data_IF_558005380543
#
_entry.id   IF_558005380543
#
_cell.length_a   1.000
_cell.length_b   1.000
_cell.length_c   1.000
_cell.angle_alpha   90.00
_cell.angle_beta   90.00
_cell.angle_gamma   90.00
#
_symmetry.space_group_name_H-M   'P 1'
#
loop_
_entity.id
_entity.type
_entity.pdbx_description
1 polymer ?
#
# COMPACT_ATOMS: atom_id res chain seq x y z
N UNK A 1 5.39 86.71 -12.92
CA UNK A 1 4.39 86.42 -13.68
C UNK A 1 4.85 85.30 -14.72
N UNK A 2 3.76 84.29 -14.87
CA UNK A 2 3.88 83.08 -15.88
C UNK A 2 4.64 82.24 -15.62
N UNK A 3 3.89 81.10 -15.00
CA UNK A 3 4.10 79.52 -15.40
C UNK A 3 3.29 79.57 -16.52
N UNK A 4 3.62 78.49 -17.80
CA UNK A 4 2.93 76.75 -17.39
C UNK A 4 3.89 76.34 -18.14
N UNK A 5 3.23 74.47 -18.16
CA UNK A 5 3.19 73.39 -18.73
C UNK A 5 3.77 72.34 -18.52
N UNK A 6 3.16 71.42 -17.93
CA UNK A 6 3.63 70.00 -18.23
C UNK A 6 3.90 69.40 -19.34
N UNK A 7 4.59 67.64 -19.16
CA UNK A 7 4.15 66.60 -19.44
C UNK A 7 5.34 65.76 -18.98
N UNK A 8 4.99 65.12 -17.71
CA UNK A 8 4.95 63.35 -18.12
C UNK A 8 5.62 62.42 -19.04
N UNK A 9 6.13 61.38 -18.34
CA UNK A 9 6.18 60.33 -18.82
C UNK A 9 6.94 59.27 -17.78
N UNK A 10 5.88 58.80 -16.54
CA UNK A 10 5.60 57.11 -16.09
C UNK A 10 6.78 56.71 -16.54
N UNK A 11 7.71 56.03 -16.01
CA UNK A 11 8.34 54.87 -16.17
C UNK A 11 7.30 53.26 -16.03
N UNK A 12 7.58 52.89 -16.94
CA UNK A 12 7.06 51.18 -17.29
C UNK A 12 8.19 50.86 -18.24
N UNK A 13 8.14 49.47 -17.65
CA UNK A 13 8.66 48.18 -18.42
C UNK A 13 7.58 47.55 -18.65
N UNK A 14 7.33 47.77 -19.82
CA UNK A 14 6.37 46.60 -20.61
C UNK A 14 6.93 45.58 -20.70
N UNK A 15 5.97 44.61 -20.54
CA UNK A 15 6.86 42.60 -20.35
C UNK A 15 6.31 42.19 -22.02
N UNK A 16 7.39 41.47 -22.36
CA UNK A 16 7.30 40.20 -23.41
C UNK A 16 8.54 38.87 -23.15
N UNK A 17 7.75 38.40 -22.42
CA UNK A 17 7.03 37.12 -22.63
C UNK A 17 7.78 35.94 -23.56
N UNK A 18 8.36 35.18 -23.44
CA UNK A 18 7.88 33.34 -23.75
C UNK A 18 9.00 32.22 -22.63
N UNK A 19 8.52 31.06 -22.71
CA UNK A 19 9.28 30.03 -22.16
C UNK A 19 9.07 29.23 -20.85
N UNK A 20 8.26 28.13 -20.63
CA UNK A 20 8.04 27.97 -19.52
C UNK A 20 9.42 26.82 -19.19
N UNK A 21 10.04 26.75 -17.82
CA UNK A 21 11.51 26.20 -17.81
C UNK A 21 10.57 25.29 -16.54
N UNK A 22 9.72 23.95 -17.35
CA UNK A 22 9.98 23.37 -16.05
C UNK A 22 10.84 22.89 -14.75
N UNK A 23 9.62 22.48 -14.28
CA UNK A 23 9.53 22.26 -12.52
C UNK A 23 10.64 21.16 -12.09
N UNK A 24 11.83 21.04 -11.85
CA UNK A 24 12.32 20.02 -11.28
C UNK A 24 12.22 20.08 -9.21
N UNK A 25 10.88 19.94 -9.18
CA UNK A 25 10.49 19.00 -8.05
C UNK A 25 10.77 18.13 -8.14
N UNK A 26 12.01 18.00 -6.84
CA UNK A 26 12.90 16.19 -7.00
C UNK A 26 11.50 16.27 -6.17
N UNK A 27 10.20 15.15 -6.58
CA UNK A 27 9.10 14.01 -6.07
C UNK A 27 10.23 12.91 -5.79
N UNK A 28 10.15 13.19 -4.06
CA UNK A 28 10.37 12.08 -3.74
C UNK A 28 9.52 11.10 -3.47
N UNK A 29 9.47 10.24 -4.43
CA UNK A 29 8.42 8.86 -4.66
C UNK A 29 7.59 8.42 -3.43
N UNK A 30 7.10 9.51 -2.56
CA UNK A 30 6.33 8.88 -1.68
C UNK A 30 5.75 7.89 -1.88
N UNK A 31 5.54 6.28 -1.02
CA UNK A 31 5.03 5.78 -1.53
C UNK A 31 3.64 5.66 -1.88
N UNK A 32 3.11 4.54 -2.53
CA UNK A 32 1.32 5.18 -3.06
C UNK A 32 0.59 4.71 -1.69
N UNK A 33 -0.20 6.21 -1.08
CA UNK A 33 -1.04 5.75 0.21
C UNK A 33 -2.08 5.08 -0.62
N UNK A 34 -1.73 3.67 -0.46
CA UNK A 34 -2.94 2.89 -1.05
C UNK A 34 -4.02 3.15 0.29
N UNK A 35 -5.19 4.11 -0.44
CA UNK A 35 -6.48 4.08 -0.24
C UNK A 35 -7.29 3.05 -0.86
N UNK A 36 -7.27 1.93 0.10
CA UNK A 36 -8.16 0.71 -0.73
C UNK A 36 -9.09 1.15 0.85
N UNK A 37 -10.14 0.11 0.84
CA UNK A 37 -11.63 0.56 1.67
C UNK A 37 -11.46 0.07 2.98
N UNK A 38 -11.59 0.67 3.97
CA UNK A 38 -12.12 0.30 5.55
C UNK A 38 -12.81 -0.66 5.55
N UNK A 39 -12.08 -1.87 5.79
CA UNK A 39 -12.81 -3.03 6.03
C UNK A 39 -11.67 -4.48 6.42
N UNK A 40 -11.21 -4.12 7.53
CA UNK A 40 -10.05 -5.43 7.74
C UNK A 40 -8.91 -5.40 8.22
N UNK A 41 -8.57 -4.82 9.39
CA UNK A 41 -6.67 -4.68 9.42
C UNK A 41 -5.80 -4.76 7.97
N UNK A 42 -5.33 -3.69 7.53
CA UNK A 42 -3.74 -4.16 6.76
C UNK A 42 -3.35 -4.69 7.08
N UNK A 43 -2.20 -5.24 6.12
CA UNK A 43 -0.80 -6.33 6.56
C UNK A 43 -0.28 -5.56 7.45
N UNK A 44 0.23 -6.00 8.28
CA UNK A 44 1.68 -5.58 9.14
C UNK A 44 2.88 -5.07 8.38
N UNK A 45 3.02 -3.78 8.10
CA UNK A 45 4.34 -3.45 7.32
C UNK A 45 5.88 -3.98 6.93
N UNK A 46 6.02 -4.57 7.92
CA UNK A 46 7.10 -5.29 8.09
C UNK A 46 6.92 -6.71 7.36
N UNK A 47 5.57 -7.43 7.42
CA UNK A 47 5.69 -8.87 6.82
C UNK A 47 5.18 -8.82 5.58
N UNK A 48 4.51 -7.56 5.29
CA UNK A 48 4.37 -7.01 3.89
C UNK A 48 5.60 -6.72 3.25
N UNK A 49 6.65 -6.17 3.49
CA UNK A 49 7.68 -5.92 2.67
C UNK A 49 8.79 -7.47 2.56
N UNK A 50 8.50 -7.83 3.41
CA UNK A 50 9.16 -9.50 3.64
C UNK A 50 8.49 -10.20 2.88
N UNK A 51 7.00 -10.32 2.36
CA UNK A 51 6.40 -10.75 1.30
C UNK A 51 6.40 -10.24 0.36
N UNK A 52 7.09 -9.04 0.08
CA UNK A 52 7.38 -8.25 -1.58
C UNK A 52 8.54 -9.15 -1.58
N UNK A 53 9.73 -8.87 -0.67
CA UNK A 53 10.89 -9.50 -1.11
C UNK A 53 11.43 -11.19 -1.30
N UNK A 54 9.98 -12.26 -1.29
CA UNK A 54 10.04 -13.49 -0.97
C UNK A 54 10.91 -14.32 0.02
N UNK A 55 10.67 -13.31 1.31
CA UNK A 55 11.26 -13.75 2.39
C UNK A 55 10.09 -14.57 3.57
N UNK A 56 9.32 -15.41 2.49
CA UNK A 56 7.98 -15.77 3.37
C UNK A 56 8.17 -16.58 4.91
N UNK A 57 9.41 -17.39 4.95
CA UNK A 57 9.42 -17.94 6.58
C UNK A 57 9.73 -16.63 7.27
N UNK A 58 10.19 -15.98 7.11
CA UNK A 58 10.35 -14.73 7.68
C UNK A 58 8.80 -13.75 8.05
N UNK A 59 8.77 -13.49 6.94
CA UNK A 59 6.78 -13.24 7.08
C UNK A 59 6.38 -13.61 8.11
N UNK A 60 6.40 -15.17 8.18
CA UNK A 60 5.30 -16.00 9.05
C UNK A 60 5.94 -15.85 10.54
N UNK A 61 7.33 -15.71 10.66
CA UNK A 61 7.85 -15.63 11.87
C UNK A 61 7.77 -14.39 12.32
N UNK A 62 7.38 -13.27 11.40
CA UNK A 62 7.21 -11.97 12.49
C UNK A 62 5.73 -12.03 12.43
N UNK A 63 5.06 -12.33 11.85
CA UNK A 63 3.50 -13.03 12.43
C UNK A 63 3.56 -13.19 13.29
N UNK A 64 4.12 -14.61 13.61
CA UNK A 64 4.19 -15.31 15.14
C UNK A 64 4.41 -14.23 16.58
N UNK A 65 5.78 -13.79 15.82
CA UNK A 65 5.90 -13.06 17.35
C UNK A 65 5.22 -11.72 17.40
N UNK A 66 4.20 -11.23 16.43
CA UNK A 66 3.38 -10.35 16.50
C UNK A 66 2.19 -10.69 17.36
N UNK A 67 1.38 -12.20 17.14
CA UNK A 67 0.59 -13.36 17.66
C UNK A 67 1.21 -13.07 18.63
N UNK A 68 1.85 -13.69 19.45
CA UNK A 68 2.71 -13.76 20.60
C UNK A 68 2.56 -12.68 21.54
N UNK A 69 3.20 -11.53 20.68
CA UNK A 69 3.45 -10.52 21.51
C UNK A 69 1.85 -9.44 22.11
N UNK A 70 1.03 -9.94 21.17
CA UNK A 70 -0.63 -9.64 21.67
C UNK A 70 -1.54 -10.79 22.04
N UNK A 71 -0.91 -12.08 23.18
CA UNK A 71 -1.65 -13.02 23.70
C UNK A 71 -2.45 -13.75 22.78
N UNK A 72 -1.85 -14.04 21.39
CA UNK A 72 -2.32 -15.05 20.50
C UNK A 72 -2.76 -14.21 18.99
N UNK A 73 -2.95 -15.25 18.11
CA UNK A 73 -3.91 -15.22 17.15
C UNK A 73 -5.07 -14.29 16.75
N UNK A 74 -5.27 -13.44 15.87
CA UNK A 74 -6.53 -12.75 15.96
C UNK A 74 -6.95 -13.18 14.52
N UNK A 75 -8.19 -12.90 14.29
CA UNK A 75 -9.16 -13.15 12.75
C UNK A 75 -8.28 -12.12 12.17
N UNK A 76 -7.42 -11.38 12.27
CA UNK A 76 -6.95 -10.58 11.21
C UNK A 76 -5.35 -11.02 10.95
N UNK A 77 -4.52 -11.58 11.96
CA UNK A 77 -3.28 -12.11 11.66
C UNK A 77 -3.31 -13.29 11.05
N UNK A 78 -4.64 -14.21 11.00
CA UNK A 78 -5.13 -15.04 10.31
C UNK A 78 -5.09 -15.02 9.00
N UNK A 79 -5.62 -13.88 8.93
CA UNK A 79 -5.61 -13.65 7.06
C UNK A 79 -4.62 -13.09 6.81
N UNK A 80 -3.50 -12.14 7.46
CA UNK A 80 -2.19 -12.23 7.03
C UNK A 80 -1.29 -13.28 6.82
N UNK A 81 -1.24 -14.39 7.68
CA UNK A 81 -0.93 -15.45 7.55
C UNK A 81 -1.64 -16.30 5.97
N UNK A 82 -2.56 -16.27 5.56
CA UNK A 82 -3.26 -16.76 4.63
C UNK A 82 -2.95 -16.17 2.93
N UNK A 83 -2.61 -14.74 3.42
CA UNK A 83 -1.88 -14.38 2.25
C UNK A 83 -0.29 -14.53 2.06
N UNK A 84 0.38 -14.81 3.38
CA UNK A 84 1.83 -14.81 2.85
C UNK A 84 1.70 -16.05 2.43
N UNK A 85 0.89 -17.47 3.02
CA UNK A 85 1.08 -18.61 2.51
C UNK A 85 0.52 -18.75 0.70
N UNK A 86 -0.37 -17.89 0.44
CA UNK A 86 -0.96 -17.76 -0.95
C UNK A 86 0.33 -17.32 -2.03
N UNK A 87 1.36 -16.35 -1.34
CA UNK A 87 1.99 -15.69 -1.84
C UNK A 87 3.00 -16.52 -2.07
N UNK A 88 3.32 -17.41 -1.18
CA UNK A 88 4.93 -18.32 -1.19
C UNK A 88 3.85 -19.77 -2.15
N UNK A 89 2.51 -19.67 -2.59
CA UNK A 89 2.13 -21.03 -3.21
C UNK A 89 2.29 -22.16 -2.49
N UNK A 90 1.92 -21.70 -0.86
CA UNK A 90 1.12 -22.89 -0.50
C UNK A 90 0.19 -22.69 0.05
N UNK A 91 -1.27 -23.25 -0.75
CA UNK A 91 -2.60 -23.16 -1.44
C UNK A 91 -2.78 -23.88 -0.07
N UNK A 92 -2.15 -25.19 0.08
CA UNK A 92 -3.38 -26.24 1.40
C UNK A 92 -3.18 -25.69 2.07
N UNK A 93 -1.77 -25.12 2.81
CA UNK A 93 -1.75 -24.28 4.03
C UNK A 93 -2.47 -23.63 4.05
N UNK A 94 -2.88 -22.51 3.61
CA UNK A 94 -3.63 -21.17 3.51
C UNK A 94 -5.02 -21.48 3.10
N UNK A 95 -5.51 -22.12 2.38
CA UNK A 95 -7.10 -23.36 2.35
C UNK A 95 -7.54 -23.94 3.92
N UNK A 96 -6.28 -24.14 5.19
CA UNK A 96 -6.44 -24.86 5.90
C UNK A 96 -6.70 -23.70 6.25
N UNK A 97 -6.31 -22.76 7.00
CA UNK A 97 -5.89 -21.84 8.10
C UNK A 97 -7.28 -20.92 7.61
N UNK A 98 -7.91 -20.39 6.52
CA UNK A 98 -8.91 -20.14 6.37
C UNK A 98 -9.73 -20.58 6.37
N UNK A 99 -10.08 -22.00 6.54
CA UNK A 99 -11.21 -23.14 6.71
C UNK A 99 -11.86 -23.23 8.19
N UNK A 100 -10.33 -23.07 9.00
CA UNK A 100 -10.46 -23.14 10.80
C UNK A 100 -11.00 -22.08 11.45
N UNK A 101 -10.45 -21.01 10.63
CA UNK A 101 -11.34 -19.46 11.21
C UNK A 101 -12.01 -19.46 10.76
N UNK A 102 -13.02 -19.70 9.63
CA UNK A 102 -14.55 -19.33 8.72
C UNK A 102 -15.57 -20.86 10.01
N UNK A 103 -14.76 -21.41 10.48
CA UNK A 103 -15.79 -22.73 10.99
C UNK A 103 -15.57 -22.38 12.68
N UNK A 104 -15.38 -21.00 13.14
CA UNK A 104 -15.67 -20.25 14.58
C UNK A 104 -16.84 -19.87 14.36
N UNK A 105 -17.42 -19.80 15.57
CA UNK A 105 -18.89 -19.50 15.73
C UNK A 105 -19.10 -18.13 15.77
N UNK A 106 -18.19 -17.29 16.01
CA UNK A 106 -17.94 -15.42 16.11
C UNK A 106 -17.94 -15.56 14.34
N UNK A 107 -17.42 -16.18 13.32
CA UNK A 107 -17.19 -15.78 12.15
C UNK A 107 -18.75 -16.06 11.18
N UNK A 108 -19.47 -14.68 10.76
CA UNK A 108 -20.86 -15.09 9.84
C UNK A 108 -20.21 -15.37 8.49
N UNK A 109 -21.08 -15.86 7.52
CA UNK A 109 -21.12 -15.90 6.37
C UNK A 109 -20.54 -14.99 5.29
N UNK A 110 -21.15 -13.53 5.73
CA UNK A 110 -20.59 -12.35 5.03
C UNK A 110 -19.08 -12.23 5.10
N UNK A 111 -19.06 -12.41 6.72
CA UNK A 111 -17.38 -12.41 7.01
C UNK A 111 -16.21 -12.96 6.47
N UNK A 112 -16.82 -14.15 5.98
CA UNK A 112 -15.52 -14.93 5.64
C UNK A 112 -15.88 -15.13 4.26
N UNK A 113 -17.09 -14.50 3.50
CA UNK A 113 -17.05 -14.10 1.87
C UNK A 113 -16.06 -12.62 1.71
N UNK A 114 -16.22 -11.87 2.44
CA UNK A 114 -15.67 -10.47 2.89
C UNK A 114 -13.95 -10.70 2.77
N UNK A 115 -13.54 -11.72 3.73
CA UNK A 115 -12.19 -12.44 4.18
C UNK A 115 -12.00 -12.38 3.16
N UNK A 116 -12.51 -13.49 1.96
CA UNK A 116 -11.61 -13.98 1.10
C UNK A 116 -11.12 -13.23 0.10
N UNK A 117 -12.27 -11.49 -0.51
CA UNK A 117 -11.72 -10.51 -1.26
C UNK A 117 -10.65 -9.76 -0.69
N UNK A 118 -10.80 -10.00 0.59
CA UNK A 118 -9.49 -9.21 1.66
C UNK A 118 -8.36 -10.08 1.23
N UNK A 119 -8.15 -10.92 0.93
CA UNK A 119 -6.81 -11.56 0.99
C UNK A 119 -6.53 -11.14 -0.62
N UNK A 120 -7.36 -11.40 -1.56
CA UNK A 120 -6.91 -11.62 -3.06
C UNK A 120 -6.69 -9.89 -3.10
N UNK A 121 -7.60 -9.42 -2.59
CA UNK A 121 -6.78 -7.73 -3.05
C UNK A 121 -4.89 -7.95 -2.13
N UNK A 122 -4.84 -8.48 -1.08
CA UNK A 122 -4.20 -7.99 -0.38
C UNK A 122 -2.69 -8.81 -1.31
N UNK A 123 -3.02 -9.91 -1.80
CA UNK A 123 -2.39 -10.88 -2.80
C UNK A 123 -2.27 -10.11 -3.97
N UNK A 124 -2.87 -9.18 -4.86
CA UNK A 124 -2.74 -8.47 -5.83
C UNK A 124 -2.37 -7.42 -5.46
N UNK A 125 -1.88 -6.43 -4.13
CA UNK A 125 -1.26 -5.47 -3.66
C UNK A 125 0.33 -5.94 -3.79
N UNK A 126 0.55 -6.99 -3.31
CA UNK A 126 2.07 -7.50 -2.73
C UNK A 126 2.71 -8.22 -4.14
N UNK A 127 2.06 -8.15 -5.16
CA UNK A 127 2.67 -8.72 -6.53
C UNK A 127 2.49 -7.61 -7.23
N UNK A 128 1.66 -7.11 -7.63
CA UNK A 128 1.75 -5.44 -7.98
C UNK A 128 3.28 -4.62 -7.26
N UNK A 129 3.40 -4.72 -6.53
CA UNK A 129 4.34 -3.74 -6.02
C UNK A 129 5.71 -4.46 -6.19
N UNK A 130 5.69 -5.79 -6.08
CA UNK A 130 6.84 -6.60 -6.33
C UNK A 130 7.04 -6.42 -8.07
N UNK A 131 6.35 -6.34 -8.67
CA UNK A 131 6.24 -6.62 -9.89
C UNK A 131 7.66 -4.81 -10.68
N UNK A 132 6.43 -3.93 -9.32
CA UNK A 132 7.12 -3.09 -9.60
C UNK A 132 8.79 -2.16 -9.32
N UNK A 133 9.10 -3.09 -8.44
CA UNK A 133 10.25 -2.88 -7.99
C UNK A 133 11.58 -3.82 -8.55
N UNK A 134 11.26 -5.06 -9.06
CA UNK A 134 12.10 -5.94 -9.86
C UNK A 134 11.11 -6.74 -10.82
N UNK A 135 10.28 -6.14 -11.57
CA UNK A 135 9.83 -6.42 -12.87
C UNK A 135 9.18 -8.11 -13.11
N UNK A 136 8.94 -8.28 -11.62
CA UNK A 136 8.44 -9.68 -11.67
C UNK A 136 7.26 -9.67 -10.79
N UNK A 137 5.91 -10.18 -11.08
CA UNK A 137 4.81 -10.18 -10.21
C UNK A 137 5.28 -11.83 -9.42
N UNK A 138 6.22 -13.04 -9.64
CA UNK A 138 6.35 -14.03 -8.80
C UNK A 138 7.20 -14.47 -8.33
N UNK A 139 7.70 -14.88 -6.79
CA UNK A 139 8.72 -15.02 -6.58
C UNK A 139 9.06 -16.36 -7.35
N UNK A 140 10.46 -16.13 -8.22
CA UNK A 140 11.31 -17.10 -9.22
C UNK A 140 11.91 -17.79 -8.22
#
# INVERSE_FOLDING_TARGET
MHLPILSRLTGAPAVIALGPLLIAACTHSAPPQSSGPTGGGGMSAEVTELAIACRHDEALAALDQLDAAMGGSTSASELQRVVVLRNARDTMGAARVLRERNARDDVTADEAVNSGTAVENELEMIRSERAARTGSRTCG
#
